data_IF_888811256770
#
_entry.id   IF_888811256770
#
_cell.length_a   1.000
_cell.length_b   1.000
_cell.length_c   1.000
_cell.angle_alpha   90.00
_cell.angle_beta   90.00
_cell.angle_gamma   90.00
#
_symmetry.space_group_name_H-M   'P 1'
#
loop_
_entity.id
_entity.type
_entity.pdbx_description
1 polymer ?
#
# COMPACT_ATOMS: atom_id res chain seq x y z
N UNK A 1 -16.48 8.52 8.73
CA UNK A 1 -15.37 8.81 7.63
C UNK A 1 -15.62 7.46 6.70
N UNK A 2 -15.14 7.32 5.41
CA UNK A 2 -15.14 6.28 4.38
C UNK A 2 -14.28 5.37 5.41
N UNK A 3 -14.34 4.35 4.56
CA UNK A 3 -13.19 2.83 5.07
C UNK A 3 -13.31 1.97 3.65
N UNK A 4 -11.89 1.03 3.87
CA UNK A 4 -11.59 0.40 2.60
C UNK A 4 -11.41 -0.66 3.58
N UNK A 5 -12.11 -1.91 2.93
CA UNK A 5 -12.50 -3.07 3.60
C UNK A 5 -12.61 -4.09 2.42
N UNK A 6 -11.75 -5.11 2.03
CA UNK A 6 -12.31 -5.89 1.56
C UNK A 6 -12.29 -5.86 0.06
N UNK A 7 -11.29 -4.41 -0.60
CA UNK A 7 -12.06 -3.74 -1.59
C UNK A 7 -13.10 -3.07 -1.89
N UNK A 8 -13.40 -3.27 -0.75
CA UNK A 8 -15.27 -2.49 -0.77
C UNK A 8 -14.66 -1.32 -0.22
N UNK A 9 -15.17 -0.25 -0.73
CA UNK A 9 -15.09 1.52 0.06
C UNK A 9 -16.76 1.73 0.50
N UNK A 10 -16.48 1.48 1.46
CA UNK A 10 -17.94 1.74 2.85
C UNK A 10 -17.73 3.10 2.78
N UNK A 11 -19.23 4.38 2.28
CA UNK A 11 -19.27 5.85 2.54
C UNK A 11 -20.13 5.72 3.99
N UNK A 12 -19.95 6.89 4.53
CA UNK A 12 -20.66 7.44 6.07
C UNK A 12 -22.54 7.32 5.53
N UNK A 13 -22.44 7.60 4.26
CA UNK A 13 -24.19 7.56 3.24
C UNK A 13 -24.69 6.44 3.60
N UNK A 14 -23.94 4.98 3.93
CA UNK A 14 -24.51 3.98 3.43
C UNK A 14 -24.08 2.96 2.27
N UNK A 15 -23.82 3.90 1.03
CA UNK A 15 -23.78 3.44 -0.41
C UNK A 15 -22.08 2.47 0.05
N UNK A 16 -21.87 1.13 -0.86
CA UNK A 16 -20.68 0.98 -0.98
C UNK A 16 -20.26 0.41 -2.47
N UNK A 17 -19.14 0.74 -2.41
CA UNK A 17 -18.65 0.57 -4.10
C UNK A 17 -17.49 -0.67 -3.94
N UNK A 18 -17.28 -1.20 -4.46
CA UNK A 18 -16.86 -2.82 -5.01
C UNK A 18 -15.86 -2.60 -5.88
N UNK A 19 -14.51 -2.70 -5.63
CA UNK A 19 -13.31 -2.40 -6.45
C UNK A 19 -12.96 -3.40 -7.00
N UNK A 20 -11.83 -3.64 -8.40
CA UNK A 20 -11.19 -4.40 -8.79
C UNK A 20 -10.32 -4.68 -8.17
N UNK A 21 -9.29 -3.90 -7.47
CA UNK A 21 -7.94 -3.27 -6.89
C UNK A 21 -8.54 -2.92 -5.05
N UNK A 22 -7.16 -3.22 -4.58
CA UNK A 22 -6.72 -2.93 -3.57
C UNK A 22 -6.42 -1.44 -3.10
N UNK A 23 -6.50 -0.25 -4.03
CA UNK A 23 -6.46 1.01 -3.70
C UNK A 23 -7.08 1.91 -4.95
N UNK A 24 -6.89 2.99 -4.75
CA UNK A 24 -8.16 4.31 -5.37
C UNK A 24 -6.83 5.31 -5.56
N UNK A 25 -7.10 5.53 -6.75
CA UNK A 25 -5.75 6.89 -7.04
C UNK A 25 -6.79 7.79 -8.06
N UNK A 26 -6.02 9.30 -8.01
CA UNK A 26 -6.49 10.33 -8.52
C UNK A 26 -5.56 11.13 -9.73
N UNK A 27 -5.93 11.22 -10.92
CA UNK A 27 -5.04 12.08 -11.79
C UNK A 27 -5.35 13.59 -12.19
N UNK A 28 -4.44 13.73 -13.00
CA UNK A 28 -4.46 15.25 -13.05
C UNK A 28 -5.72 15.96 -13.81
N UNK A 29 -5.95 14.93 -14.17
CA UNK A 29 -7.90 14.96 -15.06
C UNK A 29 -8.53 15.39 -13.79
N UNK A 30 -8.29 15.38 -12.49
CA UNK A 30 -9.46 15.25 -11.33
C UNK A 30 -10.13 13.72 -11.31
N UNK A 31 -9.97 12.64 -12.37
CA UNK A 31 -10.59 11.64 -12.04
C UNK A 31 -10.47 10.52 -11.37
N UNK A 32 -11.15 10.12 -10.43
CA UNK A 32 -10.66 8.97 -9.78
C UNK A 32 -10.99 7.65 -10.44
N UNK A 33 -9.90 6.86 -10.25
CA UNK A 33 -9.86 5.82 -10.65
C UNK A 33 -9.50 4.46 -9.60
N UNK A 34 -9.57 3.47 -9.84
CA UNK A 34 -8.40 2.31 -9.19
C UNK A 34 -7.10 2.33 -9.73
N UNK A 35 -6.34 2.11 -8.64
CA UNK A 35 -4.88 2.05 -9.02
C UNK A 35 -4.44 0.63 -9.31
N UNK A 36 -3.85 0.03 -10.35
CA UNK A 36 -2.97 -0.91 -10.25
C UNK A 36 -1.71 -0.44 -11.17
N UNK A 37 -0.39 -0.29 -10.50
CA UNK A 37 0.75 -0.40 -11.03
C UNK A 37 1.96 -1.00 -10.33
N UNK A 38 2.92 -1.28 -10.30
CA UNK A 38 3.96 -1.80 -9.26
C UNK A 38 4.48 -0.60 -8.32
N UNK A 39 4.50 -1.16 -7.02
CA UNK A 39 4.84 -0.27 -6.00
C UNK A 39 5.78 0.65 -6.20
N UNK A 40 6.40 1.88 -6.17
CA UNK A 40 7.39 2.49 -6.79
C UNK A 40 8.23 2.22 -5.03
N UNK A 41 7.82 2.67 -4.04
CA UNK A 41 8.02 2.19 -2.64
C UNK A 41 7.40 1.42 -2.06
N UNK A 42 7.87 0.42 -1.24
CA UNK A 42 7.37 -0.59 -0.73
C UNK A 42 7.95 -1.64 0.13
N UNK A 43 7.40 -2.40 1.33
CA UNK A 43 8.14 -3.29 2.45
C UNK A 43 7.58 -4.65 1.26
N UNK A 44 8.54 -5.11 1.22
CA UNK A 44 9.20 -6.85 1.10
C UNK A 44 9.00 -7.80 2.51
N UNK A 45 8.68 -9.30 2.46
CA UNK A 45 8.37 -9.87 3.53
C UNK A 45 9.27 -11.34 3.05
N UNK A 46 10.38 -11.59 3.43
CA UNK A 46 10.65 -12.68 3.45
C UNK A 46 10.70 -13.48 4.90
N UNK A 47 9.99 -14.75 4.06
CA UNK A 47 10.19 -15.65 5.10
C UNK A 47 11.72 -16.36 5.19
N UNK A 48 12.55 -16.82 6.05
CA UNK A 48 13.82 -17.17 6.63
C UNK A 48 13.25 -18.44 7.86
N UNK A 49 14.09 -19.48 6.79
CA UNK A 49 13.92 -21.13 8.32
C UNK A 49 14.96 -20.30 8.78
N UNK A 50 15.20 -20.77 10.17
CA UNK A 50 16.18 -20.62 10.63
C UNK A 50 16.68 -21.96 11.17
N UNK A 51 17.68 -22.74 10.58
CA UNK A 51 18.33 -23.71 11.31
C UNK A 51 19.25 -23.49 12.19
N UNK A 52 18.69 -24.25 13.41
CA UNK A 52 19.76 -24.35 14.60
C UNK A 52 20.91 -24.81 14.64
N UNK A 53 21.89 -24.18 14.31
CA UNK A 53 23.25 -24.86 14.30
C UNK A 53 23.50 -24.98 15.84
N UNK A 54 23.45 -26.06 16.14
CA UNK A 54 23.63 -26.23 17.72
C UNK A 54 25.44 -26.33 17.58
N UNK A 55 25.67 -25.08 17.96
CA UNK A 55 27.19 -25.40 18.81
C UNK A 55 27.36 -26.43 19.80
N UNK A 56 27.80 -27.39 19.84
CA UNK A 56 27.45 -28.56 20.68
C UNK A 56 29.22 -29.22 21.44
N UNK A 57 29.65 -28.82 22.15
CA UNK A 57 30.61 -28.94 22.85
C UNK A 57 30.91 -30.23 23.80
N UNK A 58 31.44 -31.38 23.14
CA UNK A 58 30.67 -32.90 23.55
C UNK A 58 30.99 -33.39 25.11
N UNK A 59 30.03 -34.22 25.10
CA UNK A 59 30.06 -35.08 26.05
C UNK A 59 28.58 -35.98 26.42
N UNK A 60 28.34 -37.51 26.16
CA UNK A 60 26.89 -38.04 25.94
C UNK A 60 26.93 -38.37 28.05
N UNK A 61 25.58 -38.55 28.24
CA UNK A 61 25.08 -39.51 28.09
C UNK A 61 23.22 -39.75 28.63
N UNK A 62 22.18 -40.44 27.87
CA UNK A 62 21.24 -40.70 29.08
C UNK A 62 19.85 -40.10 28.30
N UNK A 63 19.09 -41.45 28.19
CA UNK A 63 17.89 -41.62 27.29
C UNK A 63 17.09 -40.39 27.70
N UNK A 64 16.28 -39.73 26.69
CA UNK A 64 15.54 -39.06 26.57
C UNK A 64 14.97 -38.50 25.63
N UNK A 65 13.69 -38.51 25.64
CA UNK A 65 12.22 -38.52 24.15
C UNK A 65 12.54 -37.24 23.23
N UNK A 66 13.09 -37.90 21.63
CA UNK A 66 13.20 -36.67 20.74
C UNK A 66 11.90 -36.01 20.55
N UNK A 67 11.65 -35.10 21.00
CA UNK A 67 10.18 -33.82 20.92
C UNK A 67 10.51 -33.23 19.55
N UNK A 68 10.43 -33.56 18.54
CA UNK A 68 10.21 -32.90 17.24
C UNK A 68 9.81 -31.59 17.21
N UNK A 69 11.24 -30.37 17.66
CA UNK A 69 10.87 -29.05 17.26
C UNK A 69 10.44 -28.66 15.72
N UNK A 70 9.56 -27.71 16.00
CA UNK A 70 8.61 -27.32 14.75
C UNK A 70 9.86 -26.10 14.47
N UNK A 71 10.22 -25.85 12.82
CA UNK A 71 11.10 -25.31 12.18
C UNK A 71 10.40 -23.46 12.35
N UNK A 72 11.06 -22.68 13.21
CA UNK A 72 10.50 -21.28 13.60
C UNK A 72 10.82 -20.58 12.25
N UNK A 73 9.80 -20.58 11.52
CA UNK A 73 9.63 -18.98 10.27
C UNK A 73 9.51 -18.03 10.95
N UNK A 74 10.79 -16.78 10.16
CA UNK A 74 10.75 -15.65 10.75
C UNK A 74 10.55 -14.89 9.53
N UNK A 75 9.64 -13.65 9.57
CA UNK A 75 9.21 -13.01 8.65
C UNK A 75 10.49 -11.56 8.96
N UNK A 76 11.18 -11.48 7.77
CA UNK A 76 12.05 -10.23 7.74
C UNK A 76 11.48 -9.87 6.66
N UNK A 77 11.22 -8.39 7.35
CA UNK A 77 10.47 -7.07 6.21
C UNK A 77 11.73 -5.94 5.74
N UNK A 78 12.06 -5.99 4.56
CA UNK A 78 12.73 -4.98 4.15
C UNK A 78 12.21 -4.00 3.14
N UNK A 79 12.83 -2.44 3.30
CA UNK A 79 12.25 -1.31 2.46
C UNK A 79 12.64 -1.89 0.93
N UNK A 80 11.85 -1.87 -0.02
CA UNK A 80 11.91 -1.61 -1.05
C UNK A 80 11.81 -0.47 -1.99
N UNK A 81 13.53 0.58 -2.41
CA UNK A 81 13.14 2.20 -2.96
C UNK A 81 14.42 2.01 -3.99
N UNK A 82 13.59 1.19 -5.41
CA UNK A 82 14.32 0.92 -6.32
C UNK A 82 14.64 2.10 -7.21
N UNK A 83 14.02 3.77 -7.07
CA UNK A 83 14.17 5.02 -7.53
C UNK A 83 15.48 5.58 -6.42
N UNK A 84 15.63 5.52 -5.09
CA UNK A 84 16.32 6.01 -4.17
C UNK A 84 15.83 7.06 -3.95
N UNK A 85 14.63 7.50 -4.10
CA UNK A 85 13.81 8.40 -3.17
C UNK A 85 14.47 8.76 -1.94
N UNK A 86 14.49 10.33 -1.89
CA UNK A 86 15.13 10.90 -0.35
C UNK A 86 13.65 11.33 0.31
N UNK A 87 13.78 11.67 1.45
CA UNK A 87 12.68 11.92 2.30
C UNK A 87 12.26 12.96 1.38
N UNK A 88 12.65 14.39 1.17
CA UNK A 88 12.22 15.46 0.22
C UNK A 88 10.84 14.75 -1.23
N UNK A 89 11.62 14.01 -1.68
CA UNK A 89 11.03 13.22 -2.82
C UNK A 89 9.68 12.33 -2.25
N UNK A 90 9.87 12.13 -1.21
CA UNK A 90 8.44 11.14 -0.64
C UNK A 90 7.86 12.31 -0.40
N UNK A 91 7.93 13.21 0.39
CA UNK A 91 7.31 14.85 0.96
C UNK A 91 6.51 15.06 -0.16
N UNK A 92 7.12 15.61 -1.16
CA UNK A 92 6.91 16.14 -2.47
C UNK A 92 5.76 15.36 -3.54
N UNK A 93 5.72 13.40 -3.54
CA UNK A 93 5.31 12.98 -3.86
C UNK A 93 3.70 12.96 -3.20
N UNK A 94 3.51 13.24 -1.83
CA UNK A 94 2.36 12.92 -0.90
C UNK A 94 1.49 14.78 -1.19
N UNK A 95 2.32 15.62 -1.03
CA UNK A 95 1.93 16.68 -1.31
C UNK A 95 1.24 17.18 -2.81
N UNK A 96 1.81 16.59 -3.78
CA UNK A 96 1.14 16.51 -5.14
C UNK A 96 -0.01 15.98 -4.70
N UNK A 97 -0.17 14.76 -4.26
CA UNK A 97 -1.32 13.42 -4.24
C UNK A 97 -2.50 14.63 -3.41
N UNK A 98 -2.20 15.23 -2.08
CA UNK A 98 -3.10 15.38 -1.65
C UNK A 98 -3.84 17.00 -1.72
N UNK A 99 -2.82 17.56 -2.99
CA UNK A 99 -3.20 18.89 -3.78
C UNK A 99 -4.64 18.19 -4.82
N UNK A 100 -4.16 17.59 -5.58
CA UNK A 100 -5.25 16.56 -6.21
C UNK A 100 -6.43 16.45 -5.63
N UNK A 101 -6.54 15.92 -4.74
CA UNK A 101 -7.68 15.29 -3.74
C UNK A 101 -8.48 17.08 -3.26
N UNK A 102 -7.62 17.93 -3.25
CA UNK A 102 -8.34 19.37 -2.53
C UNK A 102 -8.74 20.26 -4.22
N UNK A 103 -8.03 20.17 -5.06
CA UNK A 103 -8.73 20.70 -6.18
C UNK A 103 -9.45 20.22 -6.74
N UNK A 104 -9.83 19.01 -6.64
CA UNK A 104 -10.84 18.23 -6.87
C UNK A 104 -12.33 18.24 -5.64
N UNK A 105 -11.73 18.24 -4.87
CA UNK A 105 -13.10 19.01 -3.63
C UNK A 105 -13.55 20.67 -4.29
N UNK A 106 -12.94 21.44 -4.22
CA UNK A 106 -12.65 22.59 -5.17
C UNK A 106 -13.76 22.89 -6.24
N UNK A 107 -12.88 21.88 -7.15
CA UNK A 107 -14.23 21.75 -8.52
C UNK A 107 -15.29 21.62 -8.09
N UNK A 108 -15.40 20.08 -7.20
CA UNK A 108 -16.94 20.04 -6.82
C UNK A 108 -17.94 21.13 -6.60
N UNK A 109 -17.26 21.82 -4.98
CA UNK A 109 -17.90 22.74 -4.74
C UNK A 109 -18.41 24.08 -6.01
N UNK A 110 -17.19 23.96 -6.75
CA UNK A 110 -17.77 25.26 -7.76
C UNK A 110 -18.60 25.06 -8.90
N UNK A 111 -18.33 23.88 -9.35
CA UNK A 111 -19.28 22.94 -10.23
C UNK A 111 -20.28 22.15 -10.22
N UNK A 112 -20.50 21.45 -9.15
CA UNK A 112 -21.07 20.55 -8.61
C UNK A 112 -20.74 19.13 -9.23
N UNK A 113 -21.63 18.24 -9.12
CA UNK A 113 -20.66 17.22 -9.47
C UNK A 113 -21.47 16.13 -11.04
N UNK A 114 -22.14 16.79 -11.35
CA UNK A 114 -23.08 16.70 -12.96
C UNK A 114 -22.61 17.18 -14.22
N UNK A 115 -21.44 18.40 -13.50
CA UNK A 115 -20.74 18.80 -14.50
C UNK A 115 -19.61 18.65 -14.97
N UNK A 116 -18.95 18.59 -16.71
CA UNK A 116 -17.91 17.98 -16.90
C UNK A 116 -16.64 19.07 -16.72
N UNK A 117 -17.00 20.12 -16.52
CA UNK A 117 -16.33 21.43 -15.98
C UNK A 117 -15.23 20.90 -14.72
N UNK A 118 -15.93 20.03 -13.73
CA UNK A 118 -15.46 19.33 -13.05
C UNK A 118 -13.75 18.63 -13.13
N UNK A 119 -13.51 18.45 -14.32
CA UNK A 119 -12.40 17.64 -14.60
C UNK A 119 -11.66 18.53 -15.11
N UNK A 120 -10.44 18.15 -15.19
CA UNK A 120 -9.41 19.44 -15.94
C UNK A 120 -8.71 18.78 -17.42
N UNK A 121 -9.62 18.85 -18.27
CA UNK A 121 -9.66 17.96 -19.57
C UNK A 121 -8.37 18.24 -20.07
N UNK A 122 -8.19 19.67 -20.07
CA UNK A 122 -7.01 19.98 -20.49
C UNK A 122 -5.97 19.45 -20.03
N UNK A 123 -5.39 18.50 -19.03
CA UNK A 123 -4.47 18.05 -18.57
C UNK A 123 -4.39 16.79 -18.94
N UNK A 124 -4.66 15.86 -20.12
CA UNK A 124 -4.64 14.65 -20.73
C UNK A 124 -4.08 15.17 -22.21
N UNK A 125 -4.33 16.64 -22.58
CA UNK A 125 -3.85 16.98 -23.74
C UNK A 125 -2.04 17.04 -24.13
N UNK A 126 -2.01 16.99 -22.44
CA UNK A 126 0.01 17.67 -22.51
C UNK A 126 0.59 16.58 -22.36
#
# INVERSE_FOLDING_TARGET
MAEFKRRTLHLSSGKQVKLFGNSIAIGRSLEIGEGYAPNIFSCLQQEQEIIKSTTTTAKPTGDSVREKEKPQTKTISTVSNPFRLSETDLMEIADYNIRLWMDLKDSIRKHGINSPNLFNSESLRS
#
